data_IF_360120866095
#
_entry.id   IF_360120866095
#
_cell.length_a   1.000
_cell.length_b   1.000
_cell.length_c   1.000
_cell.angle_alpha   90.00
_cell.angle_beta   90.00
_cell.angle_gamma   90.00
#
_symmetry.space_group_name_H-M   'P 1'
#
loop_
_entity.id
_entity.type
_entity.pdbx_description
1 polymer ?
#
# COMPACT_ATOMS: atom_id res chain seq x y z
N UNK A 1 -12.78 -8.84 13.67
CA UNK A 1 -11.82 -9.82 14.14
C UNK A 1 -10.39 -9.14 14.17
N UNK A 2 -10.03 -8.92 14.61
CA UNK A 2 -8.67 -7.97 14.71
C UNK A 2 -6.97 -8.62 14.13
N UNK A 3 -6.68 -8.70 13.28
CA UNK A 3 -5.61 -8.99 12.50
C UNK A 3 -4.18 -8.33 13.29
N UNK A 4 -3.27 -9.00 13.36
CA UNK A 4 -2.22 -8.82 14.10
C UNK A 4 -1.03 -8.57 12.76
N UNK A 5 -0.54 -7.57 12.34
CA UNK A 5 0.70 -7.29 11.54
C UNK A 5 1.91 -7.33 12.17
N UNK A 6 2.65 -7.24 11.80
CA UNK A 6 3.86 -7.42 11.79
C UNK A 6 5.00 -6.66 12.05
N UNK A 7 5.44 -5.83 12.71
CA UNK A 7 6.34 -4.62 12.63
C UNK A 7 7.60 -5.86 11.40
N UNK A 8 8.29 -4.89 10.22
CA UNK A 8 9.10 -5.42 9.59
C UNK A 8 10.74 -4.89 10.01
N UNK A 9 11.44 -5.46 10.87
CA UNK A 9 12.39 -5.65 11.14
C UNK A 9 13.76 -4.80 10.09
N UNK A 10 14.09 -3.86 10.39
CA UNK A 10 15.17 -2.97 9.43
C UNK A 10 14.24 -1.95 8.54
N UNK A 11 13.21 -1.64 8.37
CA UNK A 11 12.51 -1.06 7.85
C UNK A 11 11.59 -0.23 8.85
N UNK A 12 11.68 1.12 8.93
CA UNK A 12 10.71 1.09 9.90
C UNK A 12 9.21 1.74 9.38
N UNK A 13 8.21 1.10 9.80
CA UNK A 13 7.06 0.96 8.85
C UNK A 13 6.18 1.81 9.86
N UNK A 14 5.64 3.02 9.94
CA UNK A 14 4.47 3.66 10.77
C UNK A 14 3.36 3.11 10.87
N UNK A 15 3.45 2.71 12.28
CA UNK A 15 2.02 2.36 13.04
C UNK A 15 0.74 2.12 12.68
N UNK A 16 0.25 3.88 12.16
CA UNK A 16 -0.53 4.49 11.07
C UNK A 16 -0.93 3.70 10.14
N UNK A 17 -0.27 2.85 9.10
CA UNK A 17 -0.03 1.81 8.16
C UNK A 17 -0.80 0.75 8.72
N UNK A 18 -0.69 0.61 9.99
CA UNK A 18 -1.40 -0.86 10.18
C UNK A 18 -2.73 -0.74 10.41
N UNK A 19 -2.99 0.79 10.88
CA UNK A 19 -4.43 1.33 11.39
C UNK A 19 -5.68 1.38 10.19
N UNK A 20 -4.69 2.04 9.23
CA UNK A 20 -5.10 2.19 7.68
C UNK A 20 -6.00 0.66 7.71
N UNK A 21 -4.69 -0.07 7.59
CA UNK A 21 -4.96 -1.85 6.98
C UNK A 21 -6.12 -2.35 7.94
N UNK A 22 -6.09 -2.10 9.27
CA UNK A 22 -7.10 -3.12 10.18
C UNK A 22 -7.96 -2.33 9.69
N UNK A 23 -8.28 -0.53 9.99
CA UNK A 23 -9.70 -0.42 9.50
C UNK A 23 -10.60 -0.63 8.38
N UNK A 24 -9.32 -0.55 7.47
CA UNK A 24 -9.89 -1.19 5.73
C UNK A 24 -10.52 -2.48 6.00
N UNK A 25 -10.06 -3.14 6.26
CA UNK A 25 -10.39 -5.17 6.63
C UNK A 25 -11.87 -4.97 7.40
N UNK A 26 -12.09 -4.17 8.78
CA UNK A 26 -12.85 -4.44 9.76
C UNK A 26 -13.97 -3.79 8.87
N UNK A 27 -14.04 -2.27 8.67
CA UNK A 27 -15.11 -1.58 7.90
C UNK A 27 -15.92 -2.51 6.41
N UNK A 28 -15.24 -3.61 6.08
CA UNK A 28 -15.75 -4.19 4.33
C UNK A 28 -16.55 -5.18 5.53
N UNK A 29 -16.43 -5.76 6.50
CA UNK A 29 -16.97 -6.55 7.37
C UNK A 29 -16.87 -8.11 6.62
N UNK A 30 -16.03 -8.37 5.85
CA UNK A 30 -15.44 -9.57 5.28
C UNK A 30 -14.69 -10.42 6.51
N UNK A 31 -15.32 -11.44 6.44
CA UNK A 31 -14.76 -12.29 6.77
C UNK A 31 -13.40 -12.98 6.20
N UNK A 32 -12.26 -12.37 6.95
CA UNK A 32 -11.21 -12.82 6.05
C UNK A 32 -10.77 -14.57 6.69
N UNK A 33 -11.83 -15.19 7.23
CA UNK A 33 -11.97 -16.82 6.83
C UNK A 33 -10.21 -17.55 7.45
N UNK A 34 -10.20 -18.89 6.61
CA UNK A 34 -9.32 -19.53 6.28
C UNK A 34 -8.12 -18.74 4.83
N UNK A 35 -7.69 -17.48 4.45
CA UNK A 35 -7.50 -16.66 3.46
C UNK A 35 -5.77 -16.74 4.19
N UNK A 36 -4.92 -17.37 3.19
CA UNK A 36 -3.32 -16.96 3.82
C UNK A 36 -3.04 -16.03 2.88
N UNK A 37 -3.12 -14.90 2.11
CA UNK A 37 -3.38 -14.24 1.05
C UNK A 37 -4.66 -12.90 1.32
N UNK A 38 -4.21 -11.72 1.38
CA UNK A 38 -4.87 -10.51 1.16
C UNK A 38 -4.28 -9.59 0.30
N UNK A 39 -4.80 -8.51 -0.77
CA UNK A 39 -4.28 -8.11 -1.15
C UNK A 39 -5.59 -6.84 -0.91
N UNK A 40 -5.15 -5.43 -0.71
CA UNK A 40 -6.32 -4.39 -0.03
C UNK A 40 -5.77 -3.08 -1.11
N UNK A 41 -6.78 -3.10 -2.39
CA UNK A 41 -7.02 -1.93 -3.23
C UNK A 41 -7.79 -0.93 -2.39
N UNK A 42 -6.94 0.95 -2.77
CA UNK A 42 -7.32 1.66 -2.51
C UNK A 42 -7.26 2.53 -3.50
N UNK A 43 -8.68 2.52 -3.69
CA UNK A 43 -8.39 3.87 -5.14
C UNK A 43 -9.45 4.75 -5.49
N UNK A 44 -9.38 6.15 -5.64
CA UNK A 44 -9.93 7.16 -5.82
C UNK A 44 -10.49 6.79 -7.13
N UNK A 45 -12.35 7.11 -6.92
CA UNK A 45 -13.09 6.87 -8.15
C UNK A 45 -12.65 7.77 -9.40
N UNK A 46 -12.39 9.45 -8.91
CA UNK A 46 -12.03 10.04 -9.96
C UNK A 46 -10.83 10.24 -10.89
N UNK A 47 -10.30 8.89 -9.79
CA UNK A 47 -8.44 9.10 -10.62
C UNK A 47 -8.50 8.57 -12.01
N UNK A 48 -7.82 9.07 -12.61
CA UNK A 48 -7.91 9.02 -14.26
C UNK A 48 -6.57 10.10 -14.95
N UNK A 49 -5.46 9.20 -15.95
CA UNK A 49 -5.03 10.34 -16.68
C UNK A 49 -4.94 11.75 -17.18
N UNK A 50 -6.25 12.08 -17.14
CA UNK A 50 -6.83 13.42 -17.92
C UNK A 50 -6.76 14.43 -16.97
N UNK A 51 -7.56 13.70 -15.64
CA UNK A 51 -7.84 14.09 -14.30
C UNK A 51 -6.97 14.74 -13.21
N UNK A 52 -6.01 13.46 -13.46
CA UNK A 52 -5.31 13.56 -12.27
C UNK A 52 -6.04 13.17 -11.13
N UNK A 53 -5.75 12.86 -9.75
CA UNK A 53 -6.64 12.46 -8.86
C UNK A 53 -5.43 12.03 -7.19
N UNK A 54 -6.14 11.08 -6.63
CA UNK A 54 -5.29 10.21 -5.31
C UNK A 54 -4.67 9.20 -6.65
N UNK A 55 -3.48 8.70 -6.06
CA UNK A 55 -2.93 7.63 -6.76
C UNK A 55 -3.87 6.16 -6.24
N UNK A 56 -3.60 5.72 -6.82
CA UNK A 56 -3.87 4.22 -6.41
C UNK A 56 -2.98 3.02 -5.63
N UNK A 57 -3.46 3.10 -4.54
CA UNK A 57 -2.13 1.75 -3.69
C UNK A 57 -2.73 0.84 -3.45
N UNK A 58 -1.86 -0.34 -4.03
CA UNK A 58 -2.09 -1.70 -3.14
C UNK A 58 -1.15 -2.20 -2.21
N UNK A 59 -1.96 -2.52 -0.93
CA UNK A 59 -1.01 -3.37 0.24
C UNK A 59 -1.21 -4.90 -0.14
N UNK A 60 -0.47 -5.64 0.12
CA UNK A 60 -0.32 -6.63 0.23
C UNK A 60 0.14 -7.48 1.29
N UNK A 61 -0.81 -8.46 1.75
CA UNK A 61 -0.24 -9.20 3.50
C UNK A 61 -0.15 -10.92 3.22
N UNK A 62 0.45 -11.65 3.77
CA UNK A 62 0.93 -13.11 3.70
C UNK A 62 0.65 -13.15 5.04
N UNK A 63 -0.19 -14.72 5.72
CA UNK A 63 -0.30 -14.97 6.96
C UNK A 63 0.79 -15.61 6.91
N UNK A 64 1.62 -15.60 8.25
CA UNK A 64 2.96 -16.53 8.91
C UNK A 64 1.95 -16.90 10.08
N UNK A 65 2.20 -18.12 10.00
CA UNK A 65 2.00 -18.91 11.93
C UNK A 65 0.88 -17.85 12.24
N UNK A 66 0.82 -17.45 13.17
CA UNK A 66 -0.45 -16.95 13.72
C UNK A 66 -0.41 -15.14 13.87
N UNK A 67 -0.09 -14.56 12.63
CA UNK A 67 0.36 -13.27 12.28
C UNK A 67 0.21 -12.93 10.67
N UNK A 68 -0.07 -11.55 10.55
CA UNK A 68 0.36 -11.31 9.04
C UNK A 68 1.54 -9.77 8.48
N UNK A 69 2.09 -10.50 7.83
CA UNK A 69 3.10 -9.78 7.33
C UNK A 69 2.87 -9.39 6.04
N UNK A 70 3.78 -7.63 6.09
CA UNK A 70 3.72 -7.34 5.27
C UNK A 70 4.35 -7.60 4.03
N UNK A 71 4.09 -8.01 3.03
CA UNK A 71 4.63 -7.97 1.54
C UNK A 71 5.26 -6.89 0.49
N UNK A 72 4.52 -6.02 0.13
CA UNK A 72 4.59 -4.85 -0.19
C UNK A 72 3.50 -3.94 0.08
N UNK A 73 3.74 -2.76 -0.36
CA UNK A 73 2.97 -1.30 -0.84
C UNK A 73 3.29 -0.67 -1.75
N UNK A 74 2.32 -0.51 -2.84
CA UNK A 74 2.72 0.00 -4.25
C UNK A 74 1.95 0.85 -4.36
N UNK A 75 2.55 2.34 -4.98
CA UNK A 75 1.48 3.24 -5.54
C UNK A 75 1.73 3.19 -6.96
N UNK A 76 0.37 3.81 -7.69
CA UNK A 76 0.74 3.40 -8.81
C UNK A 76 -0.35 4.62 -9.79
N UNK A 77 0.81 5.44 -10.70
CA UNK A 77 0.30 6.80 -11.36
C UNK A 77 0.17 5.89 -13.13
N UNK A 78 -0.42 7.65 -13.51
CA UNK A 78 -0.65 7.45 -14.83
C UNK A 78 0.60 8.10 -15.51
N UNK A 79 1.32 7.63 -16.44
CA UNK A 79 2.95 7.51 -17.15
C UNK A 79 2.69 7.74 -19.03
N UNK A 80 2.79 8.73 -19.35
CA UNK A 80 2.84 8.81 -20.62
C UNK A 80 1.65 9.68 -20.88
N UNK A 81 1.62 10.56 -22.20
CA UNK A 81 0.45 11.54 -22.62
C UNK A 81 -0.49 11.06 -23.81
N UNK A 82 -0.27 10.22 -24.52
CA UNK A 82 -1.15 9.77 -25.64
C UNK A 82 -1.77 8.06 -25.24
N UNK A 83 -0.57 7.25 -24.82
CA UNK A 83 -1.16 6.53 -24.38
C UNK A 83 -0.33 5.83 -23.08
N UNK A 84 -0.99 6.70 -22.02
CA UNK A 84 -1.01 6.97 -20.62
C UNK A 84 -1.59 4.98 -19.84
N UNK A 85 -0.59 4.61 -19.29
CA UNK A 85 -0.10 3.71 -18.50
C UNK A 85 -0.42 3.93 -17.18
N UNK A 86 -1.17 2.81 -16.16
CA UNK A 86 -0.81 2.87 -15.34
C UNK A 86 0.13 2.23 -14.99
N UNK A 87 1.40 2.45 -14.20
CA UNK A 87 2.26 2.00 -13.78
C UNK A 87 2.72 1.98 -12.29
N UNK A 88 4.04 1.44 -11.89
CA UNK A 88 4.37 1.72 -10.72
C UNK A 88 5.24 2.64 -10.27
N UNK A 89 5.03 3.62 -9.38
CA UNK A 89 5.48 4.89 -9.31
C UNK A 89 6.32 4.93 -7.94
N UNK A 90 6.22 4.05 -6.73
CA UNK A 90 6.80 3.81 -6.08
C UNK A 90 6.65 2.27 -5.25
N UNK A 91 7.36 1.32 -4.82
CA UNK A 91 7.24 0.16 -4.52
C UNK A 91 7.94 -0.15 -3.75
N UNK A 92 7.51 -0.28 -2.45
CA UNK A 92 8.51 -0.71 -0.89
C UNK A 92 8.00 -2.29 -0.94
N UNK A 93 9.01 -3.01 -1.17
CA UNK A 93 9.29 -4.09 -1.29
C UNK A 93 9.59 -4.93 0.57
N UNK A 94 8.54 -5.61 1.05
CA UNK A 94 9.36 -5.57 2.59
C UNK A 94 9.51 -6.70 2.33
N UNK A 95 9.74 -7.75 1.59
CA UNK A 95 10.31 -9.09 1.50
C UNK A 95 11.90 -9.30 1.34
N UNK A 96 12.35 -7.94 0.42
CA UNK A 96 13.82 -7.35 0.41
C UNK A 96 14.52 -6.24 0.98
N UNK A 97 13.35 -5.62 1.77
CA UNK A 97 13.64 -4.43 2.62
C UNK A 97 13.83 -3.01 1.35
N UNK A 98 13.52 -3.13 0.62
CA UNK A 98 13.74 -2.11 -0.49
C UNK A 98 12.66 -1.34 -1.00
N UNK A 99 13.40 -0.08 -1.40
CA UNK A 99 12.14 0.95 -1.40
C UNK A 99 12.60 1.31 -3.52
N UNK A 100 11.46 1.28 -4.02
CA UNK A 100 11.54 1.28 -6.26
C UNK A 100 11.16 3.12 -6.21
N UNK A 101 11.68 3.63 -6.98
CA UNK A 101 10.76 4.81 -6.99
C UNK A 101 11.19 4.90 -8.68
N UNK A 102 9.94 5.15 -9.77
CA UNK A 102 9.59 5.13 -11.11
C UNK A 102 11.35 5.80 -11.87
N UNK A 103 11.34 6.43 -11.79
CA UNK A 103 12.53 7.84 -12.33
C UNK A 103 13.99 7.19 -11.61
N UNK A 104 14.28 7.09 -10.89
CA UNK A 104 15.46 6.31 -10.06
C UNK A 104 16.01 4.98 -9.90
N UNK A 105 14.99 4.15 -9.84
CA UNK A 105 15.16 2.64 -9.67
C UNK A 105 15.24 2.49 -7.97
N UNK A 106 16.05 1.26 -7.98
CA UNK A 106 15.89 1.01 -6.40
C UNK A 106 17.10 2.16 -5.21
N UNK A 107 15.97 2.17 -4.54
CA UNK A 107 16.83 4.11 -3.84
C UNK A 107 18.05 3.27 -3.13
N UNK A 108 19.17 4.16 -2.19
CA UNK A 108 19.69 3.72 -1.47
C UNK A 108 18.75 3.31 0.01
N UNK A 109 19.37 2.85 1.13
CA UNK A 109 18.56 2.80 2.87
C UNK A 109 17.89 3.85 2.91
N UNK A 110 19.25 4.89 2.87
CA UNK A 110 18.64 6.26 3.48
C UNK A 110 17.52 6.95 2.79
N UNK A 111 17.39 7.13 1.74
CA UNK A 111 16.59 7.45 0.76
C UNK A 111 15.36 7.06 0.68
N UNK A 112 15.25 5.30 0.32
CA UNK A 112 14.44 4.54 0.64
C UNK A 112 13.43 4.81 2.20
N UNK A 113 14.35 4.71 3.18
CA UNK A 113 13.92 4.98 4.21
C UNK A 113 12.68 6.48 4.49
N UNK A 114 13.17 7.31 3.69
CA UNK A 114 13.04 8.52 3.75
C UNK A 114 11.59 8.93 3.02
N UNK A 115 11.78 8.23 1.72
CA UNK A 115 10.97 8.47 0.74
C UNK A 115 9.61 7.15 1.21
N UNK A 116 9.77 6.04 1.97
CA UNK A 116 8.51 5.40 2.88
C UNK A 116 8.04 6.40 3.63
N UNK A 117 8.64 7.17 4.68
CA UNK A 117 8.43 7.48 5.67
C UNK A 117 7.36 8.53 5.21
N UNK A 118 7.48 9.51 4.16
CA UNK A 118 6.86 10.76 3.64
C UNK A 118 5.70 9.68 2.39
N UNK A 119 5.96 8.70 2.25
CA UNK A 119 4.64 8.46 1.03
C UNK A 119 3.47 7.15 2.08
N UNK A 120 4.09 6.87 3.01
CA UNK A 120 2.92 6.72 4.28
C UNK A 120 2.48 7.60 4.99
N UNK A 121 2.94 8.60 5.32
CA UNK A 121 2.26 9.91 5.56
C UNK A 121 1.59 10.48 4.88
N UNK A 122 1.30 10.37 4.07
CA UNK A 122 0.98 11.12 2.59
C UNK A 122 -0.83 10.22 2.42
N UNK A 123 -0.04 8.83 1.89
CA UNK A 123 -1.58 8.24 1.90
C UNK A 123 -2.22 7.85 3.23
N UNK A 124 -1.66 7.88 4.31
CA UNK A 124 -2.54 7.78 5.50
C UNK A 124 -3.56 8.93 5.81
N UNK A 125 -3.09 10.26 5.60
CA UNK A 125 -3.52 11.67 5.41
C UNK A 125 -4.98 11.68 4.44
N UNK A 126 -4.54 10.84 2.97
CA UNK A 126 -5.43 10.72 1.98
C UNK A 126 -6.54 10.29 2.29
N UNK A 127 -6.17 9.05 2.83
CA UNK A 127 -7.24 7.47 3.46
C UNK A 127 -8.37 8.15 4.68
N UNK A 128 -7.72 9.07 5.38
CA UNK A 128 -8.32 9.82 6.20
C UNK A 128 -9.28 10.92 5.93
N UNK A 129 -9.60 11.32 4.57
CA UNK A 129 -10.32 12.06 4.26
C UNK A 129 -11.28 11.44 3.63
N UNK A 130 -11.30 10.41 3.42
CA UNK A 130 -12.55 9.53 3.17
C UNK A 130 -12.89 9.22 1.11
N UNK A 131 -11.39 9.71 1.00
CA UNK A 131 -11.25 9.96 -1.11
C UNK A 131 -11.07 7.98 -1.37
N UNK A 132 -10.91 7.50 -0.86
CA UNK A 132 -10.56 6.16 -1.47
C UNK A 132 -11.48 5.54 -1.14
N UNK A 133 -12.32 4.57 -1.89
CA UNK A 133 -12.65 3.16 -2.62
C UNK A 133 -11.95 2.04 -1.96
N UNK A 134 -12.07 1.08 -0.78
CA UNK A 134 -11.30 0.00 -0.45
C UNK A 134 -12.31 -1.30 -1.14
N UNK A 135 -11.15 -2.25 -2.20
CA UNK A 135 -11.74 -3.40 -2.26
C UNK A 135 -10.65 -4.49 -1.70
N UNK A 136 -11.07 -5.52 -1.24
CA UNK A 136 -10.05 -6.58 -0.64
C UNK A 136 -10.40 -7.70 -0.85
N UNK A 137 -9.15 -8.38 -1.66
CA UNK A 137 -8.91 -9.55 -2.38
C UNK A 137 -8.48 -10.47 -1.65
N UNK A 138 -8.77 -12.15 -1.71
CA UNK A 138 -8.38 -13.02 -0.48
C UNK A 138 -7.98 -14.34 -1.50
N UNK A 139 -6.62 -14.52 -1.16
CA UNK A 139 -6.13 -16.38 -2.04
C UNK A 139 -6.17 -17.15 -0.81
#
# INVERSE_FOLDING_TARGET
MAIKIEQVPGLSVPESLFDVIVNAITKQGESIGNASELTLNFRDKDYSAAAGGFHPVEVRLEKRGIGWELIYITDFSYQGRLDSELVKEIDVCFVIKRVYHMLVGWLSEREGKELLTLFVTNFVEYYNTGCYQVTISTE
#
